data_IF_592118882057
#
_entry.id   IF_592118882057
#
_cell.length_a   1.000
_cell.length_b   1.000
_cell.length_c   1.000
_cell.angle_alpha   90.00
_cell.angle_beta   90.00
_cell.angle_gamma   90.00
#
_symmetry.space_group_name_H-M   'P 1'
#
loop_
_entity.id
_entity.type
_entity.pdbx_description
1 polymer ?
#
# COMPACT_ATOMS: atom_id res chain seq x y z
N UNK A 1 -24.46 -33.89 19.45
CA UNK A 1 -23.71 -35.05 19.33
C UNK A 1 -22.31 -34.74 19.13
N UNK A 2 -21.05 -35.82 19.79
CA UNK A 2 -20.06 -35.81 20.11
C UNK A 2 -19.17 -36.35 19.47
N UNK A 3 -18.32 -35.66 18.34
CA UNK A 3 -17.26 -36.54 17.65
C UNK A 3 -15.87 -36.32 17.93
N UNK A 4 -14.96 -36.76 18.26
CA UNK A 4 -13.50 -37.00 18.72
C UNK A 4 -12.47 -37.52 18.06
N UNK A 5 -11.33 -36.93 17.53
CA UNK A 5 -10.34 -37.49 16.56
C UNK A 5 -9.39 -37.02 17.29
N UNK A 6 -8.63 -38.07 16.97
CA UNK A 6 -6.45 -37.47 17.58
C UNK A 6 -5.86 -37.94 16.78
N UNK A 7 -4.44 -37.15 16.80
CA UNK A 7 -3.55 -37.46 16.12
C UNK A 7 -2.43 -37.51 16.69
N UNK A 8 -1.16 -38.22 16.01
CA UNK A 8 0.05 -38.54 16.95
C UNK A 8 0.98 -37.68 16.77
N UNK A 9 2.04 -37.11 17.83
CA UNK A 9 2.79 -36.31 16.88
C UNK A 9 4.04 -36.79 16.45
N UNK A 10 5.16 -36.17 16.35
CA UNK A 10 6.15 -37.24 14.98
C UNK A 10 7.67 -37.14 15.95
N UNK A 11 8.30 -37.55 15.84
CA UNK A 11 10.02 -37.31 15.89
C UNK A 11 10.42 -37.42 14.77
N UNK A 12 11.32 -37.06 14.67
CA UNK A 12 12.81 -36.80 13.04
C UNK A 12 13.48 -37.73 13.70
N UNK A 13 13.87 -38.89 13.38
CA UNK A 13 14.97 -39.42 13.52
C UNK A 13 16.47 -38.84 12.58
N UNK A 14 16.13 -38.72 11.32
CA UNK A 14 17.56 -38.02 10.47
C UNK A 14 16.39 -37.38 9.53
N UNK A 15 17.32 -36.59 8.99
CA UNK A 15 17.14 -35.66 7.46
C UNK A 15 15.96 -35.35 7.52
N UNK A 16 16.14 -34.31 8.57
CA UNK A 16 14.64 -32.92 8.55
C UNK A 16 14.99 -32.00 7.80
N UNK A 17 16.38 -31.68 7.67
CA UNK A 17 16.17 -30.31 6.51
C UNK A 17 16.81 -30.87 4.90
N UNK A 18 17.18 -32.22 4.75
CA UNK A 18 17.34 -33.18 3.28
C UNK A 18 16.65 -33.10 2.76
N UNK A 19 15.10 -33.33 3.26
CA UNK A 19 14.28 -33.22 2.33
C UNK A 19 13.89 -32.13 1.48
N UNK A 20 13.76 -30.92 2.19
CA UNK A 20 13.93 -29.58 1.00
C UNK A 20 14.92 -29.92 0.05
N UNK A 21 15.90 -30.56 -0.31
CA UNK A 21 16.68 -30.34 -1.43
C UNK A 21 16.74 -31.86 -1.93
N UNK A 22 15.98 -32.59 -1.87
CA UNK A 22 15.21 -34.11 -2.91
C UNK A 22 15.70 -35.29 -1.71
N UNK A 23 15.93 -35.07 -0.87
CA UNK A 23 17.09 -35.86 -0.40
C UNK A 23 15.73 -37.13 0.54
N UNK A 24 16.36 -37.76 1.36
CA UNK A 24 15.36 -38.73 2.15
C UNK A 24 14.80 -38.21 3.67
N UNK A 25 14.54 -38.93 4.44
CA UNK A 25 14.55 -38.88 5.72
C UNK A 25 13.38 -39.96 6.28
N UNK A 26 13.55 -40.18 7.91
CA UNK A 26 13.69 -41.22 8.83
C UNK A 26 12.53 -40.49 9.85
N UNK A 27 11.17 -40.72 9.97
CA UNK A 27 10.68 -40.04 10.88
C UNK A 27 9.79 -41.29 11.65
N UNK A 28 9.48 -40.93 12.93
CA UNK A 28 8.29 -41.93 13.91
C UNK A 28 7.28 -41.08 14.04
N UNK A 29 5.90 -41.69 14.44
CA UNK A 29 5.23 -41.58 15.04
C UNK A 29 5.97 -41.52 16.95
N UNK A 30 4.74 -40.71 17.59
CA UNK A 30 5.26 -40.95 19.36
C UNK A 30 3.36 -41.44 19.42
N UNK A 31 4.12 -41.61 20.89
CA UNK A 31 2.32 -41.98 22.13
C UNK A 31 2.60 -40.66 22.67
N UNK A 32 2.11 -39.36 21.91
CA UNK A 32 1.95 -38.15 22.14
C UNK A 32 0.66 -37.77 21.26
N UNK A 33 -0.30 -37.60 21.56
CA UNK A 33 -1.53 -37.11 20.70
C UNK A 33 -2.04 -35.87 20.56
N UNK A 34 -2.52 -34.97 19.30
CA UNK A 34 -3.35 -34.11 19.79
C UNK A 34 -5.06 -34.23 19.80
N UNK A 35 -5.57 -33.90 20.41
CA UNK A 35 -6.91 -34.62 20.37
C UNK A 35 -7.76 -32.69 20.06
N UNK A 36 -8.56 -33.36 19.43
CA UNK A 36 -9.74 -32.31 18.86
C UNK A 36 -11.09 -33.67 18.85
N UNK A 37 -12.27 -32.11 19.65
CA UNK A 37 -13.56 -32.78 20.20
C UNK A 37 -14.43 -31.76 19.74
N UNK A 38 -15.07 -32.32 18.42
CA UNK A 38 -16.30 -31.57 17.97
C UNK A 38 -17.82 -31.83 18.54
N UNK A 39 -18.37 -30.58 19.02
CA UNK A 39 -19.45 -30.67 19.82
C UNK A 39 -20.64 -30.25 18.77
N UNK A 40 -21.32 -30.66 18.12
CA UNK A 40 -22.94 -30.42 17.81
C UNK A 40 -24.03 -29.87 18.92
N UNK A 41 -24.07 -28.74 19.01
CA UNK A 41 -24.95 -28.17 20.28
C UNK A 41 -26.49 -28.86 20.15
N UNK A 42 -27.05 -28.95 20.99
CA UNK A 42 -28.42 -29.51 21.07
C UNK A 42 -29.66 -28.23 20.08
N UNK A 43 -30.42 -28.78 19.67
CA UNK A 43 -31.91 -27.87 18.99
C UNK A 43 -32.36 -26.51 19.44
N UNK A 44 -31.93 -27.25 21.06
CA UNK A 44 -32.71 -25.86 22.29
C UNK A 44 -31.66 -25.16 22.65
N UNK A 45 -30.41 -25.62 22.35
CA UNK A 45 -29.13 -24.74 22.77
C UNK A 45 -28.46 -23.90 21.29
N UNK A 46 -29.02 -22.73 20.80
CA UNK A 46 -28.69 -22.13 19.41
C UNK A 46 -27.75 -21.30 19.69
N UNK A 47 -26.59 -21.85 20.07
CA UNK A 47 -25.60 -20.52 19.77
C UNK A 47 -25.37 -20.22 18.60
N UNK A 48 -25.43 -18.84 17.71
CA UNK A 48 -25.05 -19.18 16.83
C UNK A 48 -24.27 -18.74 16.02
N UNK A 49 -23.21 -19.38 16.93
CA UNK A 49 -21.59 -19.45 16.61
C UNK A 49 -21.21 -20.65 16.93
N UNK A 50 -20.00 -20.64 15.91
CA UNK A 50 -18.89 -21.23 15.93
C UNK A 50 -17.70 -21.35 17.18
N UNK A 51 -17.44 -22.05 18.04
CA UNK A 51 -16.37 -21.72 19.22
C UNK A 51 -15.16 -22.84 18.83
N UNK A 52 -13.95 -22.68 19.06
CA UNK A 52 -12.70 -23.26 18.93
C UNK A 52 -11.77 -22.72 20.22
N UNK A 53 -11.82 -23.60 21.08
CA UNK A 53 -11.05 -23.73 22.50
C UNK A 53 -9.56 -24.35 22.32
N UNK A 54 -8.45 -23.67 22.25
CA UNK A 54 -7.11 -24.03 22.07
C UNK A 54 -7.08 -23.79 23.95
N UNK A 55 -7.36 -25.46 24.59
CA UNK A 55 -7.32 -25.00 26.34
C UNK A 55 -5.33 -25.25 26.76
N UNK A 56 -4.91 -25.74 25.50
CA UNK A 56 -3.34 -26.01 26.50
C UNK A 56 -2.52 -24.89 25.97
N UNK A 57 -3.47 -23.57 24.91
CA UNK A 57 -2.92 -22.65 24.86
C UNK A 57 -3.85 -21.38 25.86
N UNK A 58 -5.04 -21.74 26.48
CA UNK A 58 -5.78 -20.49 26.88
C UNK A 58 -6.43 -19.62 26.01
N UNK A 59 -6.58 -19.99 25.01
CA UNK A 59 -7.16 -19.32 23.59
C UNK A 59 -8.23 -19.86 23.33
N UNK A 60 -9.64 -18.98 23.48
CA UNK A 60 -10.83 -18.90 22.32
C UNK A 60 -10.96 -18.34 21.56
N UNK A 61 -11.81 -18.69 20.83
CA UNK A 61 -11.72 -18.40 19.12
C UNK A 61 -13.36 -18.39 18.82
N UNK A 62 -14.18 -17.78 18.73
CA UNK A 62 -15.90 -17.40 18.07
C UNK A 62 -15.77 -16.82 17.18
N UNK A 63 -16.89 -17.74 16.61
CA UNK A 63 -17.18 -17.10 15.01
C UNK A 63 -18.79 -17.17 14.88
N UNK A 64 -19.65 -16.13 14.55
CA UNK A 64 -21.02 -16.32 14.37
C UNK A 64 -21.16 -17.24 12.49
N UNK A 65 -22.64 -18.11 12.89
CA UNK A 65 -22.38 -19.00 12.06
C UNK A 65 -23.28 -18.31 11.07
N UNK A 66 -23.68 -17.27 10.70
CA UNK A 66 -24.30 -16.42 9.53
C UNK A 66 -22.94 -16.19 9.05
N UNK A 67 -22.13 -15.84 9.65
CA UNK A 67 -20.84 -15.33 8.98
C UNK A 67 -20.08 -16.56 8.10
N UNK A 68 -20.34 -17.36 8.55
CA UNK A 68 -19.55 -18.79 8.16
C UNK A 68 -20.35 -19.12 6.98
N UNK A 69 -21.99 -19.23 7.33
CA UNK A 69 -22.78 -19.45 6.07
C UNK A 69 -22.58 -18.30 4.83
N UNK A 70 -22.35 -17.26 5.11
CA UNK A 70 -22.25 -15.98 3.70
C UNK A 70 -20.62 -16.65 3.24
N UNK A 71 -19.70 -16.93 4.34
CA UNK A 71 -18.44 -17.19 3.47
C UNK A 71 -18.51 -18.39 2.52
N UNK A 72 -19.30 -19.39 3.24
CA UNK A 72 -19.11 -20.87 2.33
C UNK A 72 -20.24 -20.55 0.97
N UNK A 73 -21.39 -19.69 0.98
CA UNK A 73 -21.83 -19.25 0.15
C UNK A 73 -21.20 -18.68 -0.88
N UNK A 74 -20.38 -17.84 -0.89
CA UNK A 74 -19.42 -17.33 -1.53
C UNK A 74 -17.78 -17.80 -2.08
N UNK A 75 -17.93 -18.99 -1.51
CA UNK A 75 -16.72 -20.31 -1.94
C UNK A 75 -17.02 -20.94 -2.71
N UNK A 76 -18.96 -21.74 -2.82
CA UNK A 76 -19.03 -22.45 -3.89
C UNK A 76 -19.42 -23.62 -2.99
N UNK A 77 -18.76 -24.65 -3.69
CA UNK A 77 -18.59 -26.01 -3.11
C UNK A 77 -17.14 -26.05 -2.93
N UNK A 78 -17.43 -26.84 -1.56
CA UNK A 78 -16.31 -27.68 -0.60
C UNK A 78 -15.25 -28.07 -1.34
N UNK A 79 -14.13 -28.19 -1.79
CA UNK A 79 -13.33 -29.50 -2.31
C UNK A 79 -13.66 -30.53 -1.41
N UNK A 80 -13.64 -31.74 -2.43
CA UNK A 80 -14.13 -32.93 -2.03
C UNK A 80 -12.67 -33.64 -1.30
N UNK A 81 -11.89 -33.15 -1.20
CA UNK A 81 -10.62 -33.92 -1.22
C UNK A 81 -9.90 -33.03 0.20
N UNK A 82 -9.01 -33.58 0.70
CA UNK A 82 -8.67 -32.62 2.06
C UNK A 82 -6.94 -32.69 1.16
N UNK A 83 -6.76 -30.78 1.07
CA UNK A 83 -5.39 -30.30 0.25
C UNK A 83 -5.37 -29.23 1.38
N UNK A 84 -4.20 -28.49 0.86
CA UNK A 84 -3.94 -27.35 1.38
C UNK A 84 -4.98 -26.13 1.46
N UNK A 85 -5.56 -25.82 2.81
CA UNK A 85 -6.33 -24.97 2.46
C UNK A 85 -5.52 -23.24 1.31
N UNK A 86 -6.81 -23.57 0.37
CA UNK A 86 -6.66 -22.38 -0.90
C UNK A 86 -6.21 -20.81 0.28
N UNK A 87 -4.99 -20.27 -0.28
CA UNK A 87 -4.59 -19.00 -0.06
C UNK A 87 -5.87 -18.06 0.22
N UNK A 88 -7.10 -18.10 -1.31
CA UNK A 88 -8.36 -17.59 -1.43
C UNK A 88 -9.16 -17.22 -0.09
N UNK A 89 -9.36 -18.78 0.89
CA UNK A 89 -10.22 -18.64 1.59
C UNK A 89 -9.86 -17.72 3.33
N UNK A 90 -8.24 -17.55 3.11
CA UNK A 90 -8.07 -16.47 4.16
C UNK A 90 -8.45 -15.08 3.25
N UNK A 91 -8.50 -15.02 2.23
CA UNK A 91 -8.98 -13.33 1.59
C UNK A 91 -10.34 -13.25 1.75
N UNK A 92 -10.92 -14.08 1.72
CA UNK A 92 -12.77 -14.24 1.82
C UNK A 92 -12.85 -14.11 3.39
N UNK A 93 -12.33 -14.92 4.10
CA UNK A 93 -12.31 -14.53 5.19
C UNK A 93 -11.96 -13.32 6.43
N UNK A 94 -11.28 -12.47 5.65
CA UNK A 94 -10.22 -11.05 6.01
C UNK A 94 -10.60 -10.40 4.34
N UNK A 95 -11.18 -9.47 4.17
CA UNK A 95 -11.48 -8.38 3.04
C UNK A 95 -10.31 -7.65 3.55
N UNK A 96 -8.98 -7.66 3.08
CA UNK A 96 -7.81 -7.59 3.67
C UNK A 96 -6.87 -7.25 2.39
N UNK A 97 -6.50 -5.92 1.87
CA UNK A 97 -5.42 -5.91 0.30
C UNK A 97 -4.37 -5.19 1.70
N UNK A 98 -2.91 -5.59 1.11
CA UNK A 98 -1.87 -5.05 1.19
C UNK A 98 -1.53 -4.49 -0.28
N UNK A 99 -1.01 -3.09 -0.30
CA UNK A 99 -0.14 -2.26 -1.85
C UNK A 99 1.18 -2.24 -0.78
N UNK A 100 2.00 -1.99 -1.68
CA UNK A 100 3.20 -1.25 -1.47
C UNK A 100 3.49 -0.47 -2.62
N UNK A 101 4.31 0.74 -2.29
CA UNK A 101 4.81 1.73 -3.40
C UNK A 101 6.70 1.71 -3.20
N UNK A 102 7.79 1.63 -3.46
CA UNK A 102 8.75 1.88 -3.57
C UNK A 102 8.95 3.44 -3.58
N UNK A 103 10.11 4.01 -2.96
CA UNK A 103 10.44 5.70 -3.37
C UNK A 103 11.44 5.85 -4.62
N UNK A 104 11.58 6.60 -4.34
CA UNK A 104 12.74 7.03 -5.64
C UNK A 104 13.94 7.77 -5.30
N UNK A 105 15.09 7.85 -6.03
CA UNK A 105 16.63 8.58 -6.12
C UNK A 105 16.24 8.94 -7.84
N UNK A 106 17.13 10.47 -7.47
CA UNK A 106 17.62 11.05 -8.71
C UNK A 106 19.21 9.98 -8.86
N UNK A 107 19.36 9.73 -9.94
CA UNK A 107 20.85 9.16 -10.18
C UNK A 107 21.62 10.26 -10.96
N UNK A 108 21.31 11.38 -11.91
CA UNK A 108 21.16 12.35 -12.17
C UNK A 108 20.93 13.44 -12.83
N UNK A 109 20.93 14.41 -13.21
CA UNK A 109 19.85 15.59 -13.58
C UNK A 109 18.82 16.39 -12.89
N UNK A 110 19.07 16.28 -11.84
CA UNK A 110 18.27 16.74 -10.08
C UNK A 110 17.80 18.18 -10.42
N UNK A 111 18.74 19.03 -11.14
CA UNK A 111 18.31 21.31 -10.94
C UNK A 111 18.27 20.90 -12.57
N UNK A 112 19.09 20.03 -13.52
CA UNK A 112 19.58 19.98 -14.96
C UNK A 112 18.01 20.02 -15.79
N UNK A 113 17.02 18.88 -15.33
CA UNK A 113 16.16 18.95 -15.63
C UNK A 113 14.74 20.10 -15.75
N UNK A 114 15.00 21.05 -15.09
CA UNK A 114 13.95 22.48 -14.74
C UNK A 114 14.71 23.42 -15.91
N UNK A 115 15.72 23.31 -16.81
CA UNK A 115 16.41 23.25 -17.94
C UNK A 115 16.14 22.89 -18.96
N UNK A 116 15.16 22.02 -19.03
CA UNK A 116 14.74 21.14 -20.48
C UNK A 116 16.06 20.34 -20.77
N UNK A 117 16.73 20.08 -19.85
CA UNK A 117 17.76 18.56 -19.96
C UNK A 117 17.25 17.01 -18.96
N UNK A 118 17.73 16.32 -19.60
CA UNK A 118 17.48 14.49 -19.24
C UNK A 118 17.75 14.66 -17.62
N UNK A 119 16.59 14.58 -17.11
CA UNK A 119 17.10 13.20 -15.30
C UNK A 119 16.88 12.24 -15.69
N UNK A 120 17.60 11.15 -14.81
CA UNK A 120 17.34 9.88 -14.49
C UNK A 120 16.93 9.55 -12.91
N UNK A 121 16.24 9.03 -13.12
CA UNK A 121 15.55 8.33 -11.88
C UNK A 121 15.39 7.10 -11.32
N UNK A 122 15.89 6.54 -10.40
CA UNK A 122 15.47 5.22 -10.06
C UNK A 122 14.76 4.77 -8.91
N UNK A 123 13.93 3.45 -9.01
CA UNK A 123 13.12 3.49 -7.75
C UNK A 123 14.05 2.51 -6.74
N UNK A 124 13.77 3.06 -5.33
CA UNK A 124 14.94 2.26 -4.46
C UNK A 124 13.91 1.23 -3.53
N UNK A 125 14.95 0.24 -2.92
CA UNK A 125 14.64 -0.82 -2.37
C UNK A 125 13.77 -0.41 -1.28
N UNK A 126 13.20 0.80 -1.09
CA UNK A 126 12.62 1.24 0.62
C UNK A 126 11.02 1.53 0.15
N UNK A 127 10.15 1.03 0.80
CA UNK A 127 8.48 1.22 0.78
C UNK A 127 8.05 1.55 1.47
N UNK A 128 6.66 1.96 1.29
CA UNK A 128 5.49 2.45 2.13
C UNK A 128 4.47 1.62 1.54
N UNK A 129 4.02 0.45 2.98
CA UNK A 129 3.20 -0.43 2.44
C UNK A 129 2.01 0.16 3.18
N UNK A 130 0.61 0.07 2.28
CA UNK A 130 -0.67 0.57 3.00
C UNK A 130 -1.50 -0.82 3.37
N UNK A 131 -2.28 -1.24 4.29
CA UNK A 131 -2.39 -2.05 4.85
C UNK A 131 -4.22 -1.66 5.15
N UNK A 132 -5.07 -2.29 4.37
CA UNK A 132 -6.40 -2.17 4.00
C UNK A 132 -7.46 -3.02 4.18
N UNK A 133 -8.11 -2.76 5.35
CA UNK A 133 -9.09 -3.35 5.74
C UNK A 133 -10.19 -3.52 5.83
N UNK A 134 -11.58 -4.09 5.68
CA UNK A 134 -12.63 -3.64 5.96
C UNK A 134 -13.15 -4.22 7.18
N UNK A 135 -14.00 -3.26 8.24
CA UNK A 135 -14.16 -3.58 9.53
C UNK A 135 -14.99 -5.06 9.44
N UNK A 136 -14.90 -5.55 10.40
CA UNK A 136 -15.99 -6.92 10.80
C UNK A 136 -17.71 -6.19 11.40
N UNK A 137 -19.02 -6.86 10.93
CA UNK A 137 -20.00 -6.31 11.51
C UNK A 137 -19.33 -6.15 12.87
N UNK A 138 -19.00 -7.17 13.83
CA UNK A 138 -18.82 -6.87 15.03
C UNK A 138 -18.27 -5.25 15.53
N UNK A 139 -16.74 -4.81 14.62
CA UNK A 139 -15.94 -3.79 15.32
C UNK A 139 -16.84 -2.83 14.41
N UNK A 140 -17.78 -2.64 14.35
CA UNK A 140 -19.22 -1.61 13.07
C UNK A 140 -19.16 -0.21 13.89
N UNK A 141 -17.82 0.53 13.97
CA UNK A 141 -17.57 1.83 14.96
C UNK A 141 -18.67 2.82 13.23
N UNK A 142 -18.45 2.14 12.44
CA UNK A 142 -19.21 2.91 11.23
C UNK A 142 -18.13 4.47 10.64
N UNK A 143 -17.18 3.67 10.84
CA UNK A 143 -15.83 5.40 10.86
C UNK A 143 -15.07 4.51 10.14
N UNK A 144 -14.23 5.33 9.27
CA UNK A 144 -13.19 5.45 8.65
C UNK A 144 -11.97 5.74 9.46
N UNK A 145 -10.78 4.93 9.77
CA UNK A 145 -9.78 4.89 10.79
C UNK A 145 -8.11 4.89 9.57
N UNK A 146 -7.56 6.03 9.79
CA UNK A 146 -6.02 5.56 9.30
C UNK A 146 -4.94 5.54 10.46
N UNK A 147 -4.31 5.01 10.36
CA UNK A 147 -3.39 4.45 11.11
C UNK A 147 -2.27 4.97 10.45
N UNK A 148 -1.17 6.05 11.14
CA UNK A 148 0.00 6.01 10.75
C UNK A 148 1.00 5.77 11.32
N UNK A 149 1.00 4.29 11.64
CA UNK A 149 2.23 3.56 12.38
C UNK A 149 3.35 4.14 13.26
N UNK A 150 4.33 4.39 12.32
CA UNK A 150 5.36 5.08 12.40
C UNK A 150 5.49 6.83 12.98
N UNK A 151 4.27 7.26 12.61
CA UNK A 151 4.37 8.44 13.62
C UNK A 151 3.34 8.21 15.03
N UNK A 152 2.81 7.28 15.02
CA UNK A 152 2.13 6.51 16.35
C UNK A 152 0.72 7.49 16.33
N UNK A 153 -0.13 7.78 14.99
CA UNK A 153 -1.42 8.36 15.16
C UNK A 153 -2.50 7.79 14.47
N UNK A 154 -3.37 8.18 15.22
CA UNK A 154 -4.48 7.33 14.46
C UNK A 154 -5.60 8.02 14.51
N UNK A 155 -6.22 8.01 13.14
CA UNK A 155 -7.09 9.84 12.52
C UNK A 155 -8.20 9.04 12.19
N UNK A 156 -9.75 9.19 12.75
CA UNK A 156 -10.79 8.40 12.64
C UNK A 156 -11.86 9.51 12.00
N UNK A 157 -12.66 8.68 11.07
CA UNK A 157 -13.89 10.24 11.11
C UNK A 157 -14.88 9.33 10.85
N UNK A 158 -16.18 9.44 11.17
CA UNK A 158 -17.61 8.73 11.26
C UNK A 158 -17.96 8.99 9.75
N UNK A 159 -18.34 7.78 9.05
CA UNK A 159 -19.01 7.86 7.42
C UNK A 159 -20.23 8.54 7.21
N UNK A 160 -21.18 8.74 8.19
CA UNK A 160 -22.18 9.47 8.22
C UNK A 160 -21.68 11.05 7.96
N UNK A 161 -20.79 11.38 9.12
CA UNK A 161 -20.21 12.72 8.91
C UNK A 161 -19.83 12.82 7.65
N UNK A 162 -18.52 11.71 6.58
CA UNK A 162 -18.28 12.25 5.59
C UNK A 162 -19.62 12.23 4.30
N UNK A 163 -20.82 11.94 4.47
CA UNK A 163 -21.64 11.83 3.72
C UNK A 163 -22.65 12.93 3.76
N UNK A 164 -22.47 13.33 4.99
CA UNK A 164 -23.29 14.60 5.33
C UNK A 164 -22.46 15.71 4.70
N UNK A 165 -21.02 15.57 5.00
CA UNK A 165 -20.23 16.79 4.75
C UNK A 165 -20.10 16.76 3.11
N UNK A 166 -20.25 15.78 2.47
CA UNK A 166 -20.60 15.68 0.76
C UNK A 166 -21.77 15.69 0.38
N UNK A 167 -22.48 15.60 0.89
CA UNK A 167 -24.28 15.90 0.38
C UNK A 167 -24.58 16.97 -0.23
N UNK A 168 -24.06 18.15 -0.24
CA UNK A 168 -24.20 19.47 -1.36
C UNK A 168 -23.85 19.72 -2.13
N UNK A 169 -22.18 18.41 -2.40
CA UNK A 169 -21.52 18.10 -3.79
C UNK A 169 -22.62 17.41 -4.58
N UNK A 170 -23.38 17.40 -5.46
CA UNK A 170 -23.94 16.59 -6.21
C UNK A 170 -23.35 15.34 -7.12
N UNK A 171 -22.04 15.21 -7.50
CA UNK A 171 -21.11 14.84 -8.13
C UNK A 171 -19.75 14.35 -7.33
N UNK A 172 -19.72 13.08 -6.73
CA UNK A 172 -18.24 12.82 -6.25
C UNK A 172 -17.18 12.37 -7.75
N UNK A 173 -16.00 12.96 -7.20
CA UNK A 173 -15.24 12.26 -8.62
C UNK A 173 -14.99 10.72 -8.62
N UNK A 174 -15.47 10.32 -9.77
CA UNK A 174 -15.14 9.18 -10.26
C UNK A 174 -14.61 8.79 -10.75
N UNK A 175 -13.65 9.04 -11.71
CA UNK A 175 -12.06 9.43 -12.95
C UNK A 175 -11.25 10.23 -11.71
N UNK A 176 -9.70 9.62 -12.34
CA UNK A 176 -9.14 10.75 -12.26
C UNK A 176 -8.91 12.14 -13.26
N UNK A 177 -8.61 13.13 -11.81
CA UNK A 177 -8.64 14.44 -12.43
C UNK A 177 -8.34 15.68 -11.06
N UNK A 178 -8.24 16.60 -11.50
CA UNK A 178 -7.98 17.95 -10.82
C UNK A 178 -9.15 17.97 -9.71
N UNK A 179 -9.07 17.71 -8.06
CA UNK A 179 -9.30 17.99 -7.15
C UNK A 179 -10.40 19.34 -6.97
N UNK A 180 -11.44 19.22 -7.23
CA UNK A 180 -12.70 20.60 -7.24
C UNK A 180 -12.13 21.63 -5.92
N UNK A 181 -12.19 22.82 -6.14
CA UNK A 181 -11.74 23.90 -5.51
C UNK A 181 -12.82 23.46 -4.18
N UNK A 182 -14.27 23.38 -4.40
CA UNK A 182 -15.07 23.04 -3.15
C UNK A 182 -15.03 21.63 -2.68
N UNK A 183 -14.05 20.94 -3.21
CA UNK A 183 -14.37 19.92 -2.60
C UNK A 183 -13.03 19.44 -1.37
N UNK A 184 -12.30 20.12 -2.14
CA UNK A 184 -10.67 20.99 -0.98
C UNK A 184 -11.09 21.41 0.14
N UNK A 185 -12.36 22.47 -0.46
CA UNK A 185 -12.68 22.87 1.05
C UNK A 185 -13.46 22.09 2.02
N UNK A 186 -13.63 21.55 1.38
CA UNK A 186 -14.63 20.06 2.50
C UNK A 186 -14.00 19.04 3.31
N UNK A 187 -12.97 18.70 2.41
CA UNK A 187 -11.57 17.83 3.00
C UNK A 187 -11.00 19.07 3.91
N UNK A 188 -10.66 20.05 3.96
CA UNK A 188 -9.70 20.74 4.91
C UNK A 188 -9.93 21.19 5.75
N UNK A 189 -11.95 21.28 6.02
CA UNK A 189 -12.76 21.74 7.40
C UNK A 189 -13.05 20.00 8.24
N UNK A 190 -12.49 18.88 7.63
CA UNK A 190 -12.93 17.88 8.28
C UNK A 190 -11.42 17.22 8.57
N UNK A 191 -10.10 17.97 8.08
CA UNK A 191 -8.65 17.94 8.81
C UNK A 191 -8.96 18.73 9.82
N UNK A 192 -9.37 19.98 9.95
CA UNK A 192 -9.14 21.39 11.03
C UNK A 192 -9.74 20.30 12.25
N UNK A 193 -11.03 19.65 11.65
CA UNK A 193 -11.43 18.97 12.57
C UNK A 193 -10.73 18.27 14.03
N UNK A 194 -9.31 17.88 13.25
CA UNK A 194 -8.78 16.57 14.01
C UNK A 194 -7.49 17.87 14.96
N UNK A 195 -7.54 18.93 14.85
CA UNK A 195 -6.37 19.95 16.08
C UNK A 195 -4.87 19.68 15.60
N UNK A 196 -4.77 19.60 14.56
CA UNK A 196 -3.72 18.48 14.36
C UNK A 196 -2.58 20.38 14.28
N UNK A 197 -1.53 20.32 14.76
CA UNK A 197 -0.65 21.54 14.73
C UNK A 197 -0.33 22.05 13.72
N UNK A 198 -0.37 23.61 13.59
CA UNK A 198 -0.36 24.23 12.05
C UNK A 198 1.36 23.59 11.58
N UNK A 199 1.97 23.31 12.63
CA UNK A 199 3.55 23.08 12.38
C UNK A 199 3.73 21.51 11.10
N UNK A 200 2.88 20.55 11.31
CA UNK A 200 3.01 19.57 10.79
C UNK A 200 2.13 19.38 9.30
N UNK A 201 2.60 20.56 8.54
CA UNK A 201 2.16 20.77 6.77
C UNK A 201 2.13 19.24 6.32
N UNK A 202 3.61 18.43 6.40
CA UNK A 202 3.53 17.34 5.89
C UNK A 202 2.41 16.05 6.32
N UNK A 203 2.13 16.20 7.28
CA UNK A 203 0.83 15.36 8.26
C UNK A 203 -0.22 16.04 7.44
N UNK A 204 -0.49 17.29 7.46
CA UNK A 204 -1.86 17.70 6.89
C UNK A 204 -2.27 17.67 5.60
N UNK A 205 -1.08 17.75 4.76
CA UNK A 205 -1.21 17.50 2.98
C UNK A 205 -1.10 15.83 3.20
N UNK A 206 -0.50 14.80 3.68
CA UNK A 206 -0.60 13.11 3.72
C UNK A 206 -2.01 13.23 3.99
N UNK A 207 -3.47 13.94 4.93
CA UNK A 207 -4.41 13.33 5.44
C UNK A 207 -5.70 14.29 4.57
N UNK A 208 -4.80 15.06 3.39
CA UNK A 208 -6.05 15.70 2.47
C UNK A 208 -5.85 14.76 0.89
N UNK A 209 -4.65 14.17 0.78
CA UNK A 209 -4.54 13.42 0.09
C UNK A 209 -5.17 12.23 0.36
N UNK A 210 -5.38 11.66 1.44
CA UNK A 210 -5.72 9.91 2.28
C UNK A 210 -7.35 10.30 2.21
N UNK A 211 -8.21 11.75 2.57
CA UNK A 211 -9.39 12.30 2.30
C UNK A 211 -9.74 11.54 1.00
N UNK A 212 -9.36 12.58 -0.29
CA UNK A 212 -9.54 12.88 -1.18
C UNK A 212 -9.44 11.24 -2.27
N UNK A 213 -8.61 10.72 -1.78
CA UNK A 213 -8.72 9.35 -2.67
C UNK A 213 -9.84 8.08 -2.14
N UNK A 214 -9.74 8.47 -0.50
CA UNK A 214 -10.68 7.36 0.00
C UNK A 214 -11.63 7.44 -0.45
N UNK A 215 -12.66 8.72 -0.46
CA UNK A 215 -13.89 9.58 -0.89
C UNK A 215 -13.77 9.66 -2.23
N UNK A 216 -13.15 9.12 -2.93
CA UNK A 216 -13.09 9.33 -4.98
C UNK A 216 -13.61 8.08 -5.00
N UNK A 217 -12.47 7.13 -4.36
CA UNK A 217 -12.75 5.60 -4.77
C UNK A 217 -13.09 4.67 -4.31
N UNK A 218 -13.24 4.73 -2.62
CA UNK A 218 -13.92 4.43 -1.92
C UNK A 218 -15.23 4.62 -1.13
N UNK A 219 -15.08 5.67 -1.74
CA UNK A 219 -16.35 6.41 -0.83
C UNK A 219 -16.70 6.57 0.52
N UNK A 220 -18.00 6.50 1.02
CA UNK A 220 -18.19 6.68 2.82
C UNK A 220 -18.14 5.66 3.41
N UNK A 221 -17.98 4.57 2.53
CA UNK A 221 -17.82 2.79 3.55
C UNK A 221 -16.99 2.51 4.48
N UNK A 222 -17.20 2.07 5.68
CA UNK A 222 -16.09 2.11 6.73
C UNK A 222 -14.92 1.34 6.34
N UNK A 223 -13.46 1.64 6.74
CA UNK A 223 -12.60 0.99 6.71
C UNK A 223 -11.45 1.43 7.84
N UNK A 224 -10.51 0.41 8.00
CA UNK A 224 -9.54 1.03 8.59
C UNK A 224 -8.12 0.23 7.38
N UNK A 225 -7.61 1.77 7.70
CA UNK A 225 -6.02 1.58 6.55
C UNK A 225 -4.87 1.96 7.79
N UNK A 226 -4.04 0.95 7.28
CA UNK A 226 -2.73 1.27 8.57
C UNK A 226 -1.99 1.45 7.75
N UNK A 227 -1.12 2.28 7.65
CA UNK A 227 0.39 2.81 6.72
C UNK A 227 1.75 3.09 7.64
N UNK A 228 2.69 2.37 6.75
CA UNK A 228 3.65 2.10 7.66
C UNK A 228 5.23 2.10 6.04
N UNK A 229 5.97 3.31 6.50
CA UNK A 229 7.16 3.52 5.58
C UNK A 229 8.42 3.11 6.14
N UNK A 230 9.14 2.83 5.11
CA UNK A 230 10.77 3.26 5.50
C UNK A 230 11.02 4.06 4.98
N UNK A 231 10.54 4.55 4.52
CA UNK A 231 11.20 6.14 3.65
C UNK A 231 11.36 7.22 4.50
N UNK A 232 12.17 8.07 5.17
CA UNK A 232 12.54 9.43 5.77
C UNK A 232 11.58 10.53 5.21
N UNK A 233 10.59 10.79 6.42
CA UNK A 233 9.57 11.83 5.56
C UNK A 233 10.93 13.44 5.08
N UNK A 234 10.24 14.10 3.83
CA UNK A 234 11.09 14.78 3.93
C UNK A 234 12.36 15.31 3.21
N UNK A 235 12.74 14.02 3.32
CA UNK A 235 14.07 13.47 2.38
C UNK A 235 14.45 13.40 0.62
N UNK A 236 13.78 14.20 0.54
CA UNK A 236 13.78 14.22 -1.19
C UNK A 236 13.88 13.02 -2.13
N UNK A 237 13.39 11.57 -0.80
CA UNK A 237 13.31 9.85 -1.63
C UNK A 237 11.89 10.00 -2.06
N UNK A 238 11.21 10.66 -2.06
CA UNK A 238 9.87 10.13 -2.50
C UNK A 238 8.95 9.66 -2.03
N UNK A 239 8.96 10.10 -0.82
CA UNK A 239 7.80 9.37 0.16
C UNK A 239 6.37 9.72 0.32
N UNK A 240 6.36 11.02 -0.86
CA UNK A 240 4.60 11.76 -0.74
C UNK A 240 4.70 10.76 -1.89
N UNK A 241 4.71 10.47 -2.90
CA UNK A 241 4.69 9.49 -4.18
C UNK A 241 4.43 8.36 -4.03
N UNK A 242 5.35 7.33 -3.44
CA UNK A 242 5.48 6.08 -2.36
C UNK A 242 4.01 5.79 -1.41
N UNK A 243 3.34 7.14 -1.11
CA UNK A 243 2.64 7.11 -0.33
C UNK A 243 1.05 6.84 -1.38
N UNK A 244 1.18 7.81 -1.85
CA UNK A 244 -0.20 8.06 -2.96
C UNK A 244 -0.06 7.20 -3.88
N UNK A 245 0.81 6.25 -4.05
CA UNK A 245 0.84 5.11 -5.22
C UNK A 245 0.03 3.84 -4.05
N UNK A 246 0.76 3.53 -3.49
CA UNK A 246 0.34 2.26 -2.15
C UNK A 246 -1.14 2.49 -1.73
N UNK A 247 -1.38 3.87 -1.72
CA UNK A 247 -2.72 4.10 -1.15
C UNK A 247 -3.86 4.13 -2.25
N UNK A 248 -3.54 4.76 -3.52
CA UNK A 248 -4.51 4.24 -4.17
C UNK A 248 -4.70 2.92 -5.22
N UNK A 249 -3.43 1.72 -4.91
CA UNK A 249 -3.10 1.21 -5.23
C UNK A 249 -4.22 0.13 -4.35
N UNK A 250 -3.85 0.21 -2.95
CA UNK A 250 -4.97 -0.88 -2.28
C UNK A 250 -6.17 0.03 -2.18
N UNK A 251 -7.01 1.25 -2.51
CA UNK A 251 -8.10 1.37 -2.55
C UNK A 251 -8.81 0.86 -4.11
N UNK A 252 -8.13 0.79 -4.82
CA UNK A 252 -8.95 0.48 -6.05
C UNK A 252 -8.70 -1.25 -6.43
N UNK A 253 -8.04 -1.93 -5.51
CA UNK A 253 -8.27 -2.88 -5.47
C UNK A 253 -9.29 -3.54 -5.09
N UNK A 254 -9.37 -2.79 -3.69
CA UNK A 254 -10.98 -3.31 -2.73
C UNK A 254 -12.06 -2.73 -3.70
N UNK A 255 -12.00 -1.60 -4.04
CA UNK A 255 -13.56 -1.40 -4.91
C UNK A 255 -13.57 -1.79 -6.03
N UNK A 256 -12.96 -3.21 -6.54
CA UNK A 256 -13.25 -4.04 -7.08
C UNK A 256 -13.25 -3.47 -9.15
N UNK A 257 -12.24 -2.45 -8.88
CA UNK A 257 -11.99 -1.67 -10.00
C UNK A 257 -10.75 -2.13 -10.68
N UNK A 258 -9.78 -2.66 -9.77
CA UNK A 258 -8.66 -3.57 -10.60
C UNK A 258 -9.08 -5.23 -10.59
N UNK A 259 -8.99 -5.73 -11.55
CA UNK A 259 -8.66 -7.35 -11.23
C UNK A 259 -7.33 -7.94 -10.80
N UNK A 260 -7.44 -8.22 -9.43
CA UNK A 260 -6.30 -8.81 -8.72
C UNK A 260 -6.11 -10.46 -9.53
N UNK A 261 -5.37 -10.85 -10.28
CA UNK A 261 -4.90 -12.05 -10.98
C UNK A 261 -4.63 -13.00 -9.59
N UNK A 262 -4.90 -13.91 -8.97
CA UNK A 262 -4.53 -14.88 -7.60
C UNK A 262 -3.20 -15.72 -8.22
N UNK A 263 -2.07 -15.51 -8.41
CA UNK A 263 -0.97 -15.70 -8.75
C UNK A 263 -0.10 -16.27 -7.71
N UNK A 264 0.32 -17.50 -7.16
CA UNK A 264 0.99 -18.03 -6.63
C UNK A 264 2.56 -17.82 -5.90
N UNK A 265 2.32 -15.90 -6.05
CA UNK A 265 3.75 -15.25 -5.51
C UNK A 265 2.85 -14.66 -4.27
N UNK A 266 4.60 -14.33 -3.45
CA UNK A 266 4.34 -13.36 -2.60
C UNK A 266 3.64 -11.66 -2.59
N UNK A 267 3.90 -11.20 -4.18
CA UNK A 267 3.36 -10.20 -3.99
C UNK A 267 2.82 -10.33 -5.71
N UNK A 268 1.96 -9.75 -5.78
CA UNK A 268 1.07 -9.06 -7.25
C UNK A 268 1.35 -7.56 -7.69
N UNK A 269 2.10 -8.11 -9.20
CA UNK A 269 2.75 -6.81 -10.13
C UNK A 269 1.33 -6.52 -10.50
N UNK A 270 1.32 -5.04 -10.56
CA UNK A 270 0.06 -4.54 -11.70
C UNK A 270 0.47 -4.54 -12.98
N UNK A 271 -0.06 -4.81 -14.06
CA UNK A 271 -0.25 -4.55 -15.33
C UNK A 271 -0.79 -3.79 -16.41
N UNK A 272 -0.46 -2.99 -17.27
CA UNK A 272 -1.46 -2.60 -18.53
C UNK A 272 -1.69 -1.44 -17.59
N UNK A 273 -3.59 -1.17 -17.92
CA UNK A 273 -3.84 -0.14 -17.64
C UNK A 273 -4.29 0.28 -16.55
N UNK A 274 -4.16 -1.15 -15.59
CA UNK A 274 -4.15 -0.73 -14.44
C UNK A 274 -3.12 0.24 -13.58
N UNK A 275 -1.64 -0.10 -13.69
CA UNK A 275 -0.69 0.82 -13.73
C UNK A 275 -1.03 2.20 -14.12
N UNK A 276 -1.45 2.60 -15.36
CA UNK A 276 -2.17 3.87 -15.88
C UNK A 276 -3.00 4.81 -14.69
N UNK A 277 -3.54 3.78 -14.16
CA UNK A 277 -4.92 4.25 -13.88
C UNK A 277 -4.53 4.39 -12.22
N UNK A 278 -3.90 3.79 -11.49
CA UNK A 278 -2.79 4.11 -10.16
C UNK A 278 -1.95 5.21 -10.27
N UNK A 279 -1.36 5.49 -11.32
CA UNK A 279 -0.39 6.44 -11.67
C UNK A 279 -1.07 7.75 -11.74
N UNK A 280 -2.13 8.12 -12.42
CA UNK A 280 -3.19 9.14 -12.98
C UNK A 280 -3.68 9.55 -11.26
N UNK A 281 -4.02 8.44 -10.51
CA UNK A 281 -4.85 8.82 -8.76
C UNK A 281 -3.55 9.25 -8.40
N UNK A 282 -2.51 8.38 -8.67
CA UNK A 282 -1.65 9.00 -7.60
C UNK A 282 -0.66 10.51 -7.52
N UNK A 283 -0.88 10.76 -9.15
CA UNK A 283 -0.82 11.75 -9.83
C UNK A 283 -1.72 13.35 -9.29
N UNK A 284 -2.59 12.74 -9.09
CA UNK A 284 -3.64 14.06 -8.54
C UNK A 284 -3.77 14.02 -7.17
N UNK A 285 -3.02 13.19 -6.17
CA UNK A 285 -2.53 13.08 -5.10
C UNK A 285 -1.26 13.89 -4.83
N UNK A 286 -0.20 13.70 -5.56
CA UNK A 286 0.89 14.54 -5.73
C UNK A 286 0.71 16.11 -6.27
N UNK A 287 -0.58 16.54 -6.44
CA UNK A 287 -0.77 17.48 -7.24
C UNK A 287 -1.57 18.31 -5.78
N UNK A 288 -2.17 17.36 -5.03
CA UNK A 288 -2.67 18.04 -3.79
C UNK A 288 -1.05 18.77 -2.81
N UNK A 289 -0.25 17.73 -2.47
CA UNK A 289 0.81 17.86 -1.70
C UNK A 289 1.86 18.67 -2.31
N UNK A 290 2.00 18.82 -3.45
CA UNK A 290 3.06 19.71 -3.90
C UNK A 290 2.71 20.86 -4.89
N UNK A 291 1.31 21.18 -5.35
CA UNK A 291 1.03 21.72 -6.61
C UNK A 291 0.99 21.70 -7.67
N UNK A 292 2.85 21.87 -8.01
CA UNK A 292 3.04 21.76 -9.85
C UNK A 292 3.96 20.13 -9.46
N UNK A 293 3.61 19.14 -9.38
CA UNK A 293 4.25 17.92 -9.76
C UNK A 293 4.92 17.52 -10.75
N UNK A 294 5.91 17.44 -11.29
CA UNK A 294 6.32 16.95 -12.46
C UNK A 294 6.44 15.60 -13.01
N UNK A 295 5.41 14.78 -12.26
CA UNK A 295 4.74 13.50 -12.53
C UNK A 295 6.28 12.15 -12.74
N UNK A 296 7.09 12.73 -12.02
CA UNK A 296 8.32 12.00 -12.44
C UNK A 296 8.55 10.54 -11.09
N UNK A 297 8.34 11.46 -9.67
CA UNK A 297 8.23 11.21 -8.48
C UNK A 297 6.74 9.64 -8.35
N UNK A 298 5.62 9.57 -8.67
CA UNK A 298 4.89 9.10 -8.59
C UNK A 298 5.13 8.05 -10.15
N UNK A 299 5.73 8.41 -11.37
CA UNK A 299 6.12 7.64 -11.98
C UNK A 299 7.06 6.52 -11.86
N UNK A 300 8.15 7.00 -11.30
CA UNK A 300 8.84 5.86 -10.82
C UNK A 300 8.35 5.15 -9.45
N UNK A 301 7.78 5.69 -8.59
CA UNK A 301 7.23 4.54 -7.67
C UNK A 301 6.12 3.90 -8.50
N UNK A 302 5.74 3.95 -9.70
CA UNK A 302 4.81 2.94 -10.02
C UNK A 302 4.97 2.12 -10.53
N UNK A 303 6.14 2.54 -11.90
CA UNK A 303 6.74 1.71 -13.28
C UNK A 303 7.99 0.73 -12.65
N UNK A 304 8.61 1.59 -11.30
CA UNK A 304 9.99 0.98 -11.11
C UNK A 304 10.75 1.14 -11.81
N UNK A 305 11.66 0.48 -11.43
CA UNK A 305 12.69 0.17 -12.36
C UNK A 305 13.84 1.63 -12.54
N UNK A 306 14.22 2.22 -13.98
CA UNK A 306 15.12 3.36 -14.03
C UNK A 306 14.45 4.11 -15.08
N UNK A 307 14.06 5.10 -14.69
CA UNK A 307 13.57 5.95 -15.49
C UNK A 307 14.09 7.62 -16.70
N UNK A 308 14.05 7.21 -17.55
CA UNK A 308 14.55 8.47 -18.21
C UNK A 308 13.64 9.52 -18.64
N UNK A 309 13.31 11.01 -17.67
CA UNK A 309 12.54 12.01 -17.79
C UNK A 309 12.74 13.57 -19.05
N UNK A 310 12.40 13.95 -19.68
CA UNK A 310 12.84 14.75 -20.78
C UNK A 310 11.62 15.67 -20.70
N UNK A 311 11.43 16.88 -20.13
CA UNK A 311 10.52 17.49 -20.63
C UNK A 311 8.82 17.53 -20.66
N UNK A 312 8.61 15.94 -19.91
CA UNK A 312 7.42 15.70 -20.58
C UNK A 312 7.20 14.00 -20.37
N UNK A 313 7.82 14.13 -21.18
CA UNK A 313 8.15 12.60 -21.59
C UNK A 313 8.99 11.55 -20.77
N UNK A 314 8.67 10.54 -20.70
CA UNK A 314 9.02 9.49 -20.12
C UNK A 314 9.26 8.00 -21.16
N UNK A 315 10.52 7.54 -20.74
CA UNK A 315 11.22 6.95 -21.24
C UNK A 315 11.64 5.42 -20.59
N UNK A 316 11.42 4.47 -20.02
CA UNK A 316 12.01 3.13 -19.45
C UNK A 316 13.44 2.45 -19.97
N UNK A 317 14.28 2.82 -18.93
CA UNK A 317 15.65 1.81 -19.23
C UNK A 317 15.76 1.11 -18.79
N UNK A 318 15.91 -0.03 -19.77
CA UNK A 318 16.93 -1.39 -18.62
C UNK A 318 17.87 -1.45 -18.39
N UNK A 319 18.11 -1.60 -17.25
CA UNK A 319 19.42 -2.00 -16.64
C UNK A 319 19.28 -3.57 -16.51
N UNK A 320 19.92 -4.34 -16.60
CA UNK A 320 20.15 -5.55 -17.02
C UNK A 320 21.20 -6.32 -15.29
N UNK A 321 21.64 -5.05 -14.44
CA UNK A 321 22.77 -5.67 -13.35
C UNK A 321 21.64 -4.54 -12.25
N UNK A 322 21.85 -5.62 -11.10
CA UNK A 322 21.02 -5.00 -9.76
C UNK A 322 21.96 -3.96 -9.39
N UNK A 323 21.72 -2.78 -9.48
CA UNK A 323 22.47 -1.92 -8.58
C UNK A 323 22.51 -1.84 -7.00
N UNK A 324 23.51 -1.54 -6.13
CA UNK A 324 23.40 -1.29 -4.84
C UNK A 324 23.99 -0.24 -4.46
N UNK A 325 23.19 0.32 -3.46
CA UNK A 325 23.44 2.11 -3.07
C UNK A 325 23.77 1.65 -1.66
N UNK A 326 24.82 2.91 -0.88
CA UNK A 326 24.21 3.37 -0.08
C UNK A 326 23.71 4.63 0.52
N UNK A 327 22.11 4.87 1.01
CA UNK A 327 21.34 5.82 0.83
C UNK A 327 22.14 6.52 2.35
N UNK A 328 22.41 7.71 2.14
CA UNK A 328 22.79 8.40 3.73
C UNK A 328 22.09 9.36 3.69
N UNK A 329 21.22 9.62 5.22
CA UNK A 329 20.56 10.68 5.10
C UNK A 329 21.57 11.65 6.14
N UNK A 330 21.75 12.92 5.69
CA UNK A 330 22.72 13.79 6.20
C UNK A 330 21.62 14.75 7.46
N UNK A 331 20.46 14.33 7.81
CA UNK A 331 19.43 15.35 8.72
C UNK A 331 19.37 16.70 8.27
N UNK A 332 20.53 17.15 7.98
CA UNK A 332 20.54 19.05 7.40
C UNK A 332 19.17 19.58 6.80
N UNK A 333 18.50 20.22 7.40
CA UNK A 333 17.21 21.11 6.73
C UNK A 333 18.18 21.67 5.59
N UNK A 334 16.87 21.69 4.68
CA UNK A 334 17.51 22.15 2.95
C UNK A 334 16.29 23.50 2.64
N UNK A 335 16.81 24.05 2.38
CA UNK A 335 16.14 24.95 1.34
C UNK A 335 15.67 24.74 -0.27
N UNK A 336 15.17 23.74 -0.73
CA UNK A 336 14.96 23.06 -1.58
C UNK A 336 14.75 24.55 -3.48
N UNK A 337 14.08 25.46 -2.56
CA UNK A 337 13.18 26.75 -3.63
C UNK A 337 14.81 27.42 -3.40
N UNK A 338 15.50 27.81 -2.69
CA UNK A 338 16.49 28.82 -2.01
C UNK A 338 17.42 27.89 -3.59
N UNK A 339 18.28 26.67 -3.31
CA UNK A 339 19.17 26.13 -4.13
C UNK A 339 18.63 26.21 -5.51
N UNK A 340 17.08 25.63 -5.84
CA UNK A 340 16.72 26.06 -7.53
C UNK A 340 17.11 27.54 -8.00
N UNK A 341 17.00 28.33 -7.54
CA UNK A 341 16.82 29.59 -7.67
C UNK A 341 18.09 30.19 -7.42
N UNK A 342 19.03 29.53 -6.70
CA UNK A 342 20.80 29.90 -7.05
C UNK A 342 21.30 29.14 -8.29
N UNK A 343 20.53 27.65 -8.93
CA UNK A 343 21.35 27.37 -9.73
C UNK A 343 20.77 27.97 -10.83
N UNK A 344 19.47 28.98 -11.19
CA UNK A 344 18.92 29.46 -11.99
C UNK A 344 19.57 30.84 -12.58
N UNK A 345 20.11 31.18 -11.11
CA UNK A 345 20.96 32.97 -10.71
C UNK A 345 22.49 32.18 -11.63
N UNK A 346 23.50 30.92 -11.54
CA UNK A 346 24.17 31.18 -11.94
C UNK A 346 24.12 30.30 -13.65
N UNK A 347 23.12 29.72 -13.86
CA UNK A 347 22.67 29.82 -15.44
C UNK A 347 22.86 31.02 -16.14
N UNK A 348 22.02 32.04 -15.69
CA UNK A 348 22.40 33.27 -16.29
C UNK A 348 23.13 33.89 -16.20
N UNK A 349 24.64 33.93 -15.44
CA UNK A 349 26.09 34.45 -15.26
C UNK A 349 26.45 33.78 -16.54
N UNK A 350 26.80 32.30 -16.45
CA UNK A 350 27.45 31.18 -16.70
C UNK A 350 26.83 30.68 -17.84
N UNK A 351 26.12 31.03 -18.81
CA UNK A 351 25.41 30.04 -19.73
C UNK A 351 26.10 28.99 -19.98
N UNK A 352 27.19 29.26 -21.06
CA UNK A 352 28.30 28.43 -22.09
C UNK A 352 28.28 27.01 -20.77
N UNK A 353 29.25 27.67 -19.86
CA UNK A 353 29.17 26.62 -18.70
C UNK A 353 28.36 25.90 -18.39
N UNK A 354 27.43 26.21 -17.97
CA UNK A 354 26.41 25.95 -17.13
C UNK A 354 25.70 24.80 -18.13
N UNK A 355 25.08 24.97 -19.31
CA UNK A 355 24.97 23.97 -20.18
C UNK A 355 25.99 23.07 -20.37
N UNK A 356 26.90 23.12 -20.78
CA UNK A 356 27.96 21.77 -20.50
C UNK A 356 27.64 20.81 -20.02
N UNK A 357 27.52 21.71 -18.01
CA UNK A 357 27.42 20.88 -17.37
C UNK A 357 25.84 19.79 -17.43
N UNK A 358 24.80 20.86 -17.81
CA UNK A 358 23.45 20.09 -17.93
C UNK A 358 23.52 18.62 -18.56
N UNK A 359 24.67 19.05 -19.87
CA UNK A 359 24.11 18.43 -21.12
C UNK A 359 25.23 16.65 -20.74
N UNK A 360 26.39 17.16 -19.84
CA UNK A 360 27.36 15.71 -19.43
C UNK A 360 26.32 14.19 -19.24
N UNK A 361 25.65 14.30 -18.29
CA UNK A 361 24.66 13.06 -18.34
C UNK A 361 24.42 12.46 -19.39
N UNK A 362 23.48 12.74 -20.34
CA UNK A 362 23.20 12.66 -21.60
C UNK A 362 24.48 12.12 -22.21
N UNK A 363 25.63 12.44 -22.30
CA UNK A 363 26.58 12.50 -22.89
C UNK A 363 27.30 10.71 -22.33
N UNK A 364 27.08 10.40 -21.17
CA UNK A 364 27.84 9.37 -20.79
C UNK A 364 26.46 8.06 -20.67
N UNK A 365 25.31 8.06 -21.29
CA UNK A 365 24.17 7.46 -21.16
C UNK A 365 24.05 6.83 -23.02
N UNK A 366 24.41 7.84 -23.81
CA UNK A 366 24.54 7.54 -24.71
C UNK A 366 25.59 6.66 -25.54
N UNK A 367 26.68 6.32 -24.81
CA UNK A 367 27.78 6.00 -25.26
C UNK A 367 27.83 4.28 -25.47
N UNK A 368 26.14 3.35 -25.08
CA UNK A 368 26.23 2.13 -24.91
C UNK A 368 25.50 1.90 -26.00
#
# INVERSE_FOLDING_TARGET
MEVRARAPGKIILTGEHAVVHGSTAVAAAIDLYTHVLFRLPSPSENHGSVELELKDLGLVFSWPSLRLEEAFREMGSLPSTPGPCPPDYMQIITRLVRARAPGKIILTGEHAVVHGSTAVAAAIDLYTHVLFRLPSPSENHGSVELELKDLGLVFSWPSLRLEEAFREMGSLPSTPGPCPPDYMQIITRLVEEKNIPEANIALCSGLYVFLYLYTSIHRFKPAIVAVTSELPLGSGLGSSASYCVSLAAALLALSDSISVDDGKNDWLTLEGSNLDLVNKWAFEGEKIIHGKPSGIDNAVSIFGKVLMFKSGDLSQVQCTLPLRMLVTNTNAARNTKALVAGVSNRVSRHLGAMHAVFAAPLTLLAKN
#
